data_IF_323398598578
#
_entry.id   IF_323398598578
#
_cell.length_a   1.000
_cell.length_b   1.000
_cell.length_c   1.000
_cell.angle_alpha   90.00
_cell.angle_beta   90.00
_cell.angle_gamma   90.00
#
_symmetry.space_group_name_H-M   'P 1'
#
loop_
_entity.id
_entity.type
_entity.pdbx_description
1 polymer ?
#
# COMPACT_ATOMS: atom_id res chain seq x y z
N UNK A 1 -9.45 -8.94 -30.07
CA UNK A 1 -9.49 -9.71 -28.93
C UNK A 1 -9.85 -9.12 -27.64
N UNK A 2 -11.00 -8.92 -27.33
CA UNK A 2 -11.56 -8.94 -26.10
C UNK A 2 -10.89 -9.10 -24.48
N UNK A 3 -10.17 -8.27 -24.37
CA UNK A 3 -10.08 -8.07 -22.73
C UNK A 3 -10.88 -8.07 -21.76
N UNK A 4 -11.34 -9.27 -21.03
CA UNK A 4 -12.54 -9.57 -20.25
C UNK A 4 -11.29 -8.71 -18.82
N UNK A 5 -11.94 -7.89 -18.69
CA UNK A 5 -11.56 -7.34 -17.18
C UNK A 5 -12.03 -7.87 -16.21
N UNK A 6 -11.23 -9.11 -15.30
CA UNK A 6 -12.13 -9.38 -14.18
C UNK A 6 -12.53 -8.12 -13.32
N UNK A 7 -13.46 -7.31 -13.07
CA UNK A 7 -13.75 -6.17 -12.52
C UNK A 7 -14.26 -6.92 -10.79
N UNK A 8 -13.69 -7.85 -10.42
CA UNK A 8 -13.60 -8.38 -8.78
C UNK A 8 -12.90 -9.61 -8.43
N UNK A 9 -11.49 -9.16 -8.73
CA UNK A 9 -9.95 -9.91 -8.61
C UNK A 9 -9.81 -9.86 -7.29
N UNK A 10 -10.15 -9.07 -6.53
CA UNK A 10 -9.78 -8.15 -5.49
C UNK A 10 -9.93 -8.10 -3.88
N UNK A 11 -10.08 -9.03 -2.88
CA UNK A 11 -11.31 -8.92 -1.64
C UNK A 11 -10.52 -8.72 0.15
N UNK A 12 -10.81 -8.45 0.38
CA UNK A 12 -10.72 -8.50 1.75
C UNK A 12 -9.64 -9.75 2.54
N UNK A 13 -8.70 -9.68 3.16
CA UNK A 13 -8.23 -10.67 3.62
C UNK A 13 -7.03 -11.61 2.77
N UNK A 14 -7.15 -11.08 1.55
CA UNK A 14 -6.43 -11.75 0.72
C UNK A 14 -4.77 -10.85 0.60
N UNK A 15 -4.00 -12.12 1.00
CA UNK A 15 -2.43 -11.99 0.99
C UNK A 15 -1.65 -12.45 -0.02
N UNK A 16 -1.06 -11.22 -0.52
CA UNK A 16 0.22 -11.46 -1.85
C UNK A 16 1.12 -11.53 -1.51
N UNK A 17 1.71 -11.53 -2.20
CA UNK A 17 3.53 -11.44 -2.60
C UNK A 17 3.86 -10.35 -3.61
N UNK A 18 4.70 -9.41 -3.37
CA UNK A 18 4.61 -7.64 -4.36
C UNK A 18 5.93 -7.38 -4.47
N UNK A 19 6.42 -6.79 -5.76
CA UNK A 19 7.80 -6.92 -6.01
C UNK A 19 8.49 -5.62 -4.84
N UNK A 20 9.09 -5.82 -4.66
CA UNK A 20 9.96 -4.48 -3.05
C UNK A 20 10.53 -3.51 -4.67
N UNK A 21 12.27 -3.20 -3.86
CA UNK A 21 12.77 -1.73 -4.88
C UNK A 21 13.65 -2.26 -5.31
N UNK A 22 13.94 -3.45 -4.75
CA UNK A 22 15.72 -4.40 -5.45
C UNK A 22 14.71 -5.76 -5.75
N UNK A 23 16.11 -6.65 -6.28
CA UNK A 23 15.78 -7.71 -6.55
C UNK A 23 16.04 -8.40 -5.39
N UNK A 24 15.48 -9.49 -4.75
CA UNK A 24 14.99 -9.90 -3.46
C UNK A 24 14.14 -9.52 -2.27
N UNK A 25 13.78 -8.07 -2.67
CA UNK A 25 13.14 -7.45 -1.49
C UNK A 25 11.55 -7.98 -2.58
N UNK A 26 10.92 -8.86 -1.15
CA UNK A 26 9.41 -9.61 -1.50
C UNK A 26 8.70 -9.13 -0.48
N UNK A 27 8.30 -7.99 -0.34
CA UNK A 27 7.21 -7.09 0.52
C UNK A 27 5.84 -8.50 0.36
N UNK A 28 5.26 -8.25 1.55
CA UNK A 28 3.62 -8.72 1.39
C UNK A 28 2.66 -7.88 1.82
N UNK A 29 1.57 -7.79 0.47
CA UNK A 29 0.22 -6.85 1.07
C UNK A 29 -0.76 -7.73 1.35
N UNK A 30 -1.61 -6.92 2.34
CA UNK A 30 -2.79 -8.06 3.04
C UNK A 30 -3.35 -6.99 2.52
N UNK A 31 -4.67 -6.41 2.30
CA UNK A 31 -6.00 -6.36 1.94
C UNK A 31 -6.65 -6.54 2.87
N UNK A 32 -6.73 -5.29 4.36
CA UNK A 32 -7.80 -5.15 5.25
C UNK A 32 -9.22 -4.67 4.87
N UNK A 33 -9.36 -3.75 4.25
CA UNK A 33 -10.12 -2.94 3.96
C UNK A 33 -10.81 -2.44 2.45
N UNK A 34 -11.57 -2.51 1.98
CA UNK A 34 -11.94 -1.97 0.58
C UNK A 34 -13.21 -1.16 0.78
N UNK A 35 -12.48 0.15 0.31
CA UNK A 35 -13.62 1.29 0.43
C UNK A 35 -14.27 1.86 -0.96
N UNK A 36 -15.57 1.91 -1.85
CA UNK A 36 -15.68 2.52 -2.85
C UNK A 36 -15.77 3.95 -2.91
N UNK A 37 -14.86 4.68 -3.50
CA UNK A 37 -15.19 5.92 -3.48
C UNK A 37 -14.87 7.26 -5.15
N UNK A 38 -16.30 7.31 -5.18
CA UNK A 38 -16.44 8.28 -6.49
C UNK A 38 -15.64 9.39 -6.68
N UNK A 39 -14.57 10.11 -5.88
CA UNK A 39 -13.57 10.92 -6.72
C UNK A 39 -12.43 10.23 -7.00
N UNK A 40 -12.39 8.87 -6.91
CA UNK A 40 -11.38 7.80 -6.77
C UNK A 40 -11.34 7.62 -8.26
N UNK A 41 -12.22 7.31 -8.80
CA UNK A 41 -12.66 6.86 -9.78
C UNK A 41 -12.75 5.11 -9.79
N UNK A 42 -12.53 4.63 -8.68
CA UNK A 42 -12.85 3.00 -8.47
C UNK A 42 -12.33 2.77 -6.86
N UNK A 43 -12.11 1.56 -6.10
CA UNK A 43 -11.63 0.80 -4.95
C UNK A 43 -10.57 1.54 -4.51
N UNK A 44 -10.43 2.13 -3.23
CA UNK A 44 -9.59 2.32 -2.56
C UNK A 44 -9.04 0.84 -1.30
N UNK A 45 -7.90 0.67 -1.42
CA UNK A 45 -7.62 -0.98 -0.84
C UNK A 45 -6.85 -0.43 0.46
N UNK A 46 -7.30 -0.70 1.54
CA UNK A 46 -6.22 -0.37 2.77
C UNK A 46 -5.39 -1.28 3.15
N UNK A 47 -4.16 -1.21 2.72
CA UNK A 47 -3.18 -2.52 2.84
C UNK A 47 -2.08 -2.32 4.18
N UNK A 48 -2.03 -3.40 4.93
CA UNK A 48 -0.85 -3.51 5.51
C UNK A 48 0.33 -3.90 4.36
N UNK A 49 1.54 -3.17 4.39
CA UNK A 49 2.92 -3.72 3.59
C UNK A 49 3.62 -4.13 5.41
N UNK A 50 4.17 -5.66 4.96
CA UNK A 50 5.04 -6.01 5.79
C UNK A 50 6.29 -7.09 4.61
N UNK A 51 7.35 -7.36 5.85
CA UNK A 51 8.71 -7.83 5.03
C UNK A 51 9.50 -6.39 4.89
N UNK A 52 9.13 -5.40 5.06
CA UNK A 52 10.10 -4.33 4.54
C UNK A 52 11.37 -3.97 4.76
N UNK A 53 12.48 -3.51 4.26
CA UNK A 53 13.65 -2.49 4.48
C UNK A 53 13.46 -1.31 4.67
N UNK A 54 12.68 -0.33 5.41
CA UNK A 54 12.83 1.20 4.98
C UNK A 54 13.26 1.75 5.94
N UNK A 55 14.31 2.71 5.65
CA UNK A 55 15.59 3.31 6.88
C UNK A 55 14.42 4.09 7.82
N UNK A 56 14.33 4.07 9.14
CA UNK A 56 13.49 4.84 10.00
C UNK A 56 14.84 5.01 11.14
N UNK A 57 15.52 6.15 10.83
CA UNK A 57 16.22 6.67 12.35
C UNK A 57 15.38 7.09 13.34
N UNK A 58 13.73 7.04 13.61
CA UNK A 58 13.17 7.62 14.67
C UNK A 58 12.70 5.98 15.42
N UNK A 59 13.15 5.04 14.83
CA UNK A 59 12.73 3.30 15.41
C UNK A 59 13.90 2.98 16.10
N UNK A 60 14.35 1.89 16.95
CA UNK A 60 15.53 1.75 17.67
C UNK A 60 16.58 1.29 16.82
N UNK A 61 15.75 0.22 15.61
CA UNK A 61 16.54 -0.61 14.82
C UNK A 61 16.84 -0.16 13.75
N UNK A 62 16.28 1.82 13.36
CA UNK A 62 16.68 2.21 12.48
C UNK A 62 16.17 1.42 11.21
N UNK A 63 15.41 0.68 11.13
CA UNK A 63 14.86 0.30 10.19
C UNK A 63 13.28 0.02 10.77
N UNK A 64 12.70 -0.07 9.43
CA UNK A 64 11.12 -0.39 9.50
C UNK A 64 10.59 -1.41 8.85
N UNK A 65 9.75 -2.41 9.51
CA UNK A 65 9.61 -3.36 8.56
C UNK A 65 8.20 -4.18 8.43
N UNK A 66 7.63 -2.75 8.53
CA UNK A 66 6.11 -3.21 8.67
C UNK A 66 5.66 -1.16 8.06
N UNK A 67 4.20 -1.09 7.41
CA UNK A 67 3.73 -0.02 7.22
C UNK A 67 2.23 -0.68 7.30
N UNK A 68 1.63 -0.43 8.80
CA UNK A 68 0.31 -0.90 9.29
C UNK A 68 -0.71 -0.18 8.29
N UNK A 69 -0.89 0.42 7.49
CA UNK A 69 -1.70 1.21 6.90
C UNK A 69 -1.30 2.26 5.98
N UNK A 70 -1.59 1.29 4.08
CA UNK A 70 -1.34 2.47 3.22
C UNK A 70 -2.66 2.43 2.56
N UNK A 71 -3.10 3.76 1.67
CA UNK A 71 -5.01 3.76 0.71
C UNK A 71 -4.18 3.39 -0.56
N UNK A 72 -4.42 2.56 -1.28
CA UNK A 72 -3.75 2.42 -2.60
C UNK A 72 -4.77 2.01 -3.64
N UNK A 73 -4.61 2.04 -4.64
CA UNK A 73 -5.86 1.84 -6.40
C UNK A 73 -5.84 0.77 -6.81
N UNK A 74 -6.66 0.40 -7.39
CA UNK A 74 -6.50 -0.76 -8.05
C UNK A 74 -5.27 -0.55 -9.39
N UNK A 75 -4.65 0.84 -9.99
CA UNK A 75 -3.15 0.95 -10.25
C UNK A 75 -2.14 0.50 -9.98
N UNK A 76 -2.23 0.90 -7.93
CA UNK A 76 -0.95 0.19 -7.70
C UNK A 76 -1.38 -0.99 -7.55
N UNK A 77 -2.22 -2.06 -7.56
CA UNK A 77 -2.23 -3.44 -7.53
C UNK A 77 -1.76 -3.70 -8.85
N UNK A 78 -1.91 -3.24 -9.62
CA UNK A 78 -1.56 -3.54 -11.10
C UNK A 78 -0.03 -3.20 -11.41
N UNK A 79 0.22 -2.49 -10.80
CA UNK A 79 1.63 -2.20 -11.20
C UNK A 79 2.75 -3.01 -9.97
N UNK A 80 2.56 -3.92 -9.47
CA UNK A 80 2.97 -4.08 -7.98
C UNK A 80 3.48 -5.93 -8.42
N UNK A 81 3.21 -6.15 -9.47
CA UNK A 81 3.42 -7.59 -9.75
C UNK A 81 2.87 -8.59 -9.20
N UNK A 82 1.96 -8.96 -8.42
CA UNK A 82 1.13 -9.37 -7.06
C UNK A 82 0.91 -10.76 -7.55
N UNK A 83 1.76 -11.45 -6.51
CA UNK A 83 1.15 -13.14 -6.72
C UNK A 83 0.49 -13.61 -5.10
N UNK A 84 -0.71 -14.00 -5.45
CA UNK A 84 -1.15 -14.80 -4.45
C UNK A 84 -0.71 -15.43 -3.69
N UNK A 85 -0.61 -15.26 -2.46
CA UNK A 85 -0.18 -15.89 -1.48
C UNK A 85 -1.19 -17.01 -0.41
N UNK A 86 -2.23 -16.66 -0.33
CA UNK A 86 -3.39 -17.12 0.24
C UNK A 86 -4.61 -16.05 0.64
N UNK A 87 -5.09 -16.18 2.12
CA UNK A 87 -5.96 -15.57 2.84
C UNK A 87 -5.58 -15.18 4.60
N UNK A 88 -5.18 -14.44 4.75
CA UNK A 88 -5.43 -13.90 6.15
C UNK A 88 -6.13 -12.94 6.73
N UNK A 89 -6.00 -12.83 8.04
CA UNK A 89 -7.23 -12.09 8.54
C UNK A 89 -6.59 -10.49 8.85
N UNK A 90 -7.76 -9.64 8.70
CA UNK A 90 -7.21 -8.14 8.56
C UNK A 90 -6.25 -8.05 9.90
N UNK A 91 -5.32 -7.54 10.03
CA UNK A 91 -4.88 -6.62 11.05
C UNK A 91 -4.98 -5.62 11.65
N UNK A 92 -5.79 -5.84 13.04
CA UNK A 92 -6.23 -4.13 13.79
C UNK A 92 -5.65 -3.48 13.93
N UNK A 93 -4.01 -3.65 13.73
CA UNK A 93 -3.61 -2.13 13.88
C UNK A 93 -3.41 -1.57 12.57
N UNK A 94 -3.92 -1.86 11.35
CA UNK A 94 -4.48 -0.87 10.32
C UNK A 94 -5.31 0.42 10.98
N UNK A 95 -6.19 -0.20 12.13
CA UNK A 95 -7.23 1.11 12.36
C UNK A 95 -7.09 2.18 12.58
N UNK A 96 -5.92 2.57 12.84
CA UNK A 96 -5.37 3.70 13.56
C UNK A 96 -5.12 4.77 12.24
N UNK A 97 -4.07 4.26 11.73
CA UNK A 97 -3.99 5.17 9.95
C UNK A 97 -5.03 5.40 9.10
N UNK A 98 -6.29 4.39 9.12
CA UNK A 98 -7.25 4.47 8.71
C UNK A 98 -8.29 5.60 9.02
N UNK A 99 -7.80 6.09 10.45
CA UNK A 99 -9.27 6.85 11.29
C UNK A 99 -8.41 8.13 10.64
N UNK A 100 -7.14 8.16 10.93
CA UNK A 100 -6.45 9.50 10.28
C UNK A 100 -6.41 9.60 9.08
N UNK A 101 -6.30 8.84 8.22
CA UNK A 101 -6.77 9.08 6.67
C UNK A 101 -7.99 9.69 6.40
N UNK A 102 -8.85 8.74 7.06
CA UNK A 102 -10.26 8.99 6.58
C UNK A 102 -10.66 10.73 7.02
N UNK A 103 -10.74 11.09 8.18
CA UNK A 103 -10.49 12.06 8.79
C UNK A 103 -9.84 13.27 7.63
N UNK A 104 -8.87 12.63 7.45
CA UNK A 104 -8.25 13.89 5.87
C UNK A 104 -8.82 13.98 4.82
N UNK A 105 -9.29 12.42 4.52
CA UNK A 105 -9.67 12.22 3.03
C UNK A 105 -10.93 13.14 2.87
N UNK A 106 -11.68 13.09 3.89
CA UNK A 106 -12.95 13.65 4.00
C UNK A 106 -12.84 15.21 3.65
N UNK A 107 -11.62 15.63 4.49
CA UNK A 107 -11.37 17.14 4.37
C UNK A 107 -10.58 17.19 3.11
N UNK A 108 -10.55 16.54 2.24
CA UNK A 108 -9.65 16.85 0.99
C UNK A 108 -8.28 17.25 0.84
N UNK A 109 -7.70 16.72 1.90
CA UNK A 109 -6.55 16.66 2.52
C UNK A 109 -5.77 15.20 2.22
N UNK A 110 -5.60 14.33 1.68
CA UNK A 110 -5.27 13.00 1.54
C UNK A 110 -6.08 12.11 0.70
N UNK A 111 -5.14 11.54 0.21
CA UNK A 111 -5.25 10.43 -1.20
C UNK A 111 -5.28 9.27 -1.03
N UNK A 112 -4.91 8.50 -2.13
CA UNK A 112 -4.34 7.20 -2.00
C UNK A 112 -3.09 7.43 -3.34
N UNK A 113 -2.60 6.38 -3.01
CA UNK A 113 -1.92 6.15 -3.74
C UNK A 113 -1.57 5.11 -4.98
N UNK A 114 -1.51 5.21 -6.43
CA UNK A 114 -1.55 5.04 -7.41
C UNK A 114 -0.27 4.64 -8.58
N UNK A 115 1.00 4.42 -7.62
CA UNK A 115 2.11 3.79 -7.99
C UNK A 115 2.52 2.57 -7.48
N UNK A 116 3.56 2.14 -8.03
CA UNK A 116 3.85 0.82 -7.42
C UNK A 116 4.14 0.34 -6.28
N UNK A 117 4.02 -0.48 -5.23
CA UNK A 117 4.16 -1.05 -3.81
C UNK A 117 5.80 -0.52 -3.77
N UNK A 118 6.79 -1.09 -4.53
CA UNK A 118 8.42 -0.20 -4.37
C UNK A 118 8.38 1.06 -4.24
N UNK A 119 7.58 1.27 -5.71
CA UNK A 119 7.46 3.57 -5.33
C UNK A 119 6.59 3.83 -4.18
N UNK A 120 6.06 3.22 -3.28
CA UNK A 120 5.40 3.38 -2.38
C UNK A 120 6.63 3.60 -1.22
N UNK A 121 7.44 2.35 -1.14
CA UNK A 121 8.19 2.15 -0.42
C UNK A 121 9.36 3.36 -0.14
N UNK A 122 9.96 3.40 -1.45
CA UNK A 122 10.57 4.69 -1.71
C UNK A 122 10.04 6.33 -1.11
N UNK A 123 8.72 6.92 -1.17
CA UNK A 123 8.55 8.06 -0.84
C UNK A 123 8.31 7.54 0.98
N UNK A 124 7.91 6.88 0.86
CA UNK A 124 7.60 6.93 2.58
C UNK A 124 9.02 6.33 3.03
N UNK A 125 10.13 6.27 2.87
CA UNK A 125 11.73 5.98 3.21
C UNK A 125 12.53 7.43 2.95
N UNK A 126 12.19 8.40 1.86
CA UNK A 126 12.36 9.42 1.84
C UNK A 126 11.67 10.17 2.41
N UNK A 127 10.00 10.38 2.64
CA UNK A 127 9.74 11.07 3.60
C UNK A 127 10.50 10.92 5.20
N UNK A 128 10.86 10.01 5.59
CA UNK A 128 11.22 9.66 6.87
C UNK A 128 12.47 10.19 7.16
N UNK A 129 13.32 9.98 6.15
CA UNK A 129 14.30 10.72 5.90
C UNK A 129 14.97 12.03 5.69
N UNK A 130 13.96 12.96 5.53
CA UNK A 130 14.14 13.92 4.92
C UNK A 130 14.40 14.48 3.40
N UNK A 131 14.51 13.18 2.87
CA UNK A 131 15.02 13.68 1.30
C UNK A 131 14.35 13.91 0.16
N UNK A 132 14.47 14.85 -0.59
CA UNK A 132 12.93 14.85 -1.83
C UNK A 132 12.75 14.02 -2.45
N UNK A 133 11.84 13.86 -3.37
CA UNK A 133 11.38 13.20 -4.41
C UNK A 133 12.20 13.58 -5.71
N UNK A 134 13.20 13.23 -6.13
CA UNK A 134 13.61 13.40 -7.68
C UNK A 134 12.82 13.68 -8.30
N UNK A 135 12.60 14.91 -8.82
CA UNK A 135 11.54 15.74 -9.73
C UNK A 135 11.90 15.12 -11.36
N UNK A 136 11.46 14.79 -12.18
CA UNK A 136 12.14 14.69 -13.55
C UNK A 136 12.50 15.34 -13.97
#
# INVERSE_FOLDING_TARGET
MSQVTPSNQYAVGQLWACQGRQDGEQPTLLINRIDQHPLAGGNIYHVTLDGLKIRNPRVPEGVMTQLAHAPVTDQTLQRSQLRLLGQQAADPAYLQGYGQWREAFDAGNAGSFGVSVATILEIVERQLNGTPLDQP
#
